data_IF_810197601664
#
_entry.id   IF_810197601664
#
_cell.length_a   1.000
_cell.length_b   1.000
_cell.length_c   1.000
_cell.angle_alpha   90.00
_cell.angle_beta   90.00
_cell.angle_gamma   90.00
#
_symmetry.space_group_name_H-M   'P 1'
#
loop_
_entity.id
_entity.type
_entity.pdbx_description
1 polymer ?
#
# COMPACT_ATOMS: atom_id res chain seq x y z
N UNK A 1 19.76 1.44 -57.17
CA UNK A 1 18.40 2.03 -56.76
C UNK A 1 17.71 0.41 -56.84
N UNK A 2 17.09 0.34 -55.90
CA UNK A 2 16.29 -0.37 -55.69
C UNK A 2 15.57 -0.65 -54.11
N UNK A 3 15.33 0.14 -53.29
CA UNK A 3 15.04 -0.02 -51.99
C UNK A 3 14.20 -0.96 -51.99
N UNK A 4 14.27 -1.76 -51.30
CA UNK A 4 12.84 -2.80 -50.66
C UNK A 4 12.67 -2.48 -49.48
N UNK A 5 11.30 -2.22 -49.05
CA UNK A 5 10.25 -1.87 -48.31
C UNK A 5 9.37 -2.51 -47.83
N UNK A 6 10.08 -3.37 -46.77
CA UNK A 6 9.54 -4.64 -45.73
C UNK A 6 8.29 -3.76 -45.39
N UNK A 7 7.36 -3.91 -45.53
CA UNK A 7 5.79 -3.70 -44.88
C UNK A 7 5.79 -4.62 -44.05
N UNK A 8 5.66 -3.92 -43.12
CA UNK A 8 4.86 -4.76 -41.76
C UNK A 8 4.01 -5.54 -41.90
N UNK A 9 3.67 -6.77 -41.71
CA UNK A 9 2.32 -7.69 -42.26
C UNK A 9 1.71 -7.20 -40.51
N UNK A 10 1.02 -6.67 -40.65
CA UNK A 10 0.05 -6.76 -39.42
C UNK A 10 -0.88 -7.90 -39.34
N UNK A 11 0.08 -8.89 -38.17
CA UNK A 11 -1.02 -9.88 -38.49
C UNK A 11 -2.51 -9.54 -37.40
N UNK A 12 -3.32 -9.80 -37.79
CA UNK A 12 -4.90 -9.24 -37.31
C UNK A 12 -4.57 -10.84 -35.97
N UNK A 13 -5.01 -10.65 -34.74
CA UNK A 13 -5.44 -11.72 -33.92
C UNK A 13 -6.18 -12.67 -34.00
N UNK A 14 -6.56 -13.64 -33.86
CA UNK A 14 -7.55 -14.52 -34.11
C UNK A 14 -8.57 -14.23 -33.20
N UNK A 15 -9.68 -14.08 -33.66
CA UNK A 15 -11.29 -13.53 -33.22
C UNK A 15 -11.48 -14.66 -32.06
N UNK A 16 -11.25 -14.64 -30.48
CA UNK A 16 -11.14 -15.98 -30.13
C UNK A 16 -10.42 -15.65 -28.50
N UNK A 17 -9.41 -15.16 -28.72
CA UNK A 17 -8.25 -14.88 -27.07
C UNK A 17 -9.21 -14.13 -26.61
N UNK A 18 -9.82 -14.76 -25.17
CA UNK A 18 -10.78 -13.76 -24.21
C UNK A 18 -9.70 -13.62 -23.95
N UNK A 19 -9.77 -12.25 -23.06
CA UNK A 19 -9.14 -11.56 -22.59
C UNK A 19 -8.84 -12.26 -21.39
N UNK A 20 -7.43 -12.88 -21.35
CA UNK A 20 -7.06 -13.03 -19.82
C UNK A 20 -7.71 -11.21 -18.85
N UNK A 21 -8.90 -11.13 -18.50
CA UNK A 21 -8.48 -10.30 -17.61
C UNK A 21 -7.19 -10.30 -16.65
N UNK A 22 -6.33 -10.21 -16.80
CA UNK A 22 -5.42 -9.73 -15.66
C UNK A 22 -6.37 -9.45 -14.61
N UNK A 23 -5.99 -10.24 -13.40
CA UNK A 23 -6.83 -9.75 -11.82
C UNK A 23 -6.04 -8.22 -11.39
N UNK A 24 -7.01 -7.16 -11.84
CA UNK A 24 -7.00 -5.84 -11.63
C UNK A 24 -5.78 -6.13 -10.51
N UNK A 25 -4.63 -5.30 -10.89
CA UNK A 25 -3.07 -5.26 -10.35
C UNK A 25 -3.66 -4.85 -8.86
N UNK A 26 -3.84 -5.88 -8.45
CA UNK A 26 -4.16 -5.36 -6.66
C UNK A 26 -2.77 -4.44 -6.37
N UNK A 27 -3.37 -3.33 -5.94
CA UNK A 27 -2.18 -2.00 -6.16
C UNK A 27 -0.96 -2.68 -4.93
N UNK A 28 -0.09 -3.68 -5.44
CA UNK A 28 1.12 -3.45 -4.20
C UNK A 28 0.91 -3.09 -3.47
N UNK A 29 0.39 -3.49 -1.99
CA UNK A 29 0.75 -2.29 -0.70
C UNK A 29 2.37 -2.37 -0.26
N UNK A 30 2.74 -1.22 -0.09
CA UNK A 30 3.59 -0.95 0.47
C UNK A 30 3.78 -0.29 1.82
N UNK A 31 3.62 -0.99 2.96
CA UNK A 31 4.04 -0.32 3.98
C UNK A 31 5.14 0.92 4.39
N UNK A 32 5.54 1.90 4.75
CA UNK A 32 6.92 2.27 4.81
C UNK A 32 7.09 2.12 6.40
N UNK A 33 8.43 1.61 6.15
CA UNK A 33 9.43 1.87 7.90
C UNK A 33 9.22 3.31 8.23
N UNK A 34 7.99 3.69 8.93
CA UNK A 34 7.63 5.11 9.26
C UNK A 34 8.79 4.69 10.95
N UNK A 35 9.26 6.01 10.64
CA UNK A 35 10.53 6.37 11.72
C UNK A 35 9.99 7.35 12.92
N UNK A 36 9.68 6.51 14.39
CA UNK A 36 9.38 7.14 15.39
C UNK A 36 9.91 8.37 16.04
N UNK A 37 9.55 9.42 16.52
CA UNK A 37 9.74 10.42 16.93
C UNK A 37 9.02 10.49 18.50
N UNK A 38 9.45 10.30 19.78
CA UNK A 38 8.97 10.14 21.04
C UNK A 38 7.97 11.71 21.29
N UNK A 39 7.02 12.22 21.78
CA UNK A 39 6.41 13.29 21.64
C UNK A 39 6.25 13.69 23.28
N UNK A 40 5.44 12.61 23.85
CA UNK A 40 4.81 12.75 25.17
C UNK A 40 4.94 11.24 25.11
N UNK A 41 3.80 10.97 26.86
CA UNK A 41 3.70 9.18 26.85
C UNK A 41 2.84 8.72 26.47
N UNK A 42 2.08 9.17 25.82
CA UNK A 42 1.34 8.45 24.21
C UNK A 42 1.21 8.99 23.22
N UNK A 43 1.95 9.76 22.79
CA UNK A 43 1.76 10.56 21.57
C UNK A 43 3.67 10.36 20.93
N UNK A 44 3.36 10.00 19.51
CA UNK A 44 4.91 9.47 18.59
C UNK A 44 4.33 10.85 17.13
N UNK A 45 5.77 11.49 17.21
CA UNK A 45 5.51 11.97 15.79
C UNK A 45 5.93 10.87 14.71
N UNK A 46 5.71 10.19 13.91
CA UNK A 46 5.54 9.87 12.82
C UNK A 46 6.26 10.57 11.61
N UNK A 47 7.43 9.56 10.82
CA UNK A 47 7.53 10.34 9.48
C UNK A 47 7.92 9.04 8.38
N UNK A 48 6.95 9.52 7.46
CA UNK A 48 7.03 8.80 6.41
C UNK A 48 8.61 8.82 5.50
N UNK A 49 9.70 7.96 5.25
CA UNK A 49 10.61 8.04 4.46
C UNK A 49 10.35 8.19 3.41
N UNK A 50 9.47 7.93 2.31
CA UNK A 50 9.33 8.16 0.97
C UNK A 50 9.01 9.16 0.73
N UNK A 51 7.86 9.67 1.04
CA UNK A 51 7.65 11.50 0.97
C UNK A 51 7.90 12.19 1.66
N UNK A 52 8.64 12.30 3.26
CA UNK A 52 8.81 13.15 4.17
C UNK A 52 7.34 13.65 5.19
N UNK A 53 6.16 12.93 4.81
CA UNK A 53 5.13 13.51 5.64
C UNK A 53 5.15 13.21 6.82
N UNK A 54 5.08 13.81 7.83
CA UNK A 54 5.04 13.61 9.43
C UNK A 54 3.37 13.86 9.80
N UNK A 55 3.01 12.25 11.00
CA UNK A 55 1.74 12.91 11.38
C UNK A 55 2.06 12.48 12.75
N UNK A 56 1.21 12.97 13.80
CA UNK A 56 1.17 12.63 15.20
C UNK A 56 0.12 12.00 15.40
N UNK A 57 0.79 10.76 15.91
CA UNK A 57 0.18 9.19 16.32
C UNK A 57 0.04 9.13 17.68
N UNK A 58 -0.75 8.56 17.97
CA UNK A 58 -1.38 7.93 19.56
C UNK A 58 0.08 6.30 19.46
N UNK A 59 0.32 5.48 20.64
CA UNK A 59 0.96 4.59 20.90
C UNK A 59 0.39 3.57 20.28
N UNK A 60 -0.53 3.48 20.26
CA UNK A 60 -1.69 2.20 19.45
C UNK A 60 -1.92 2.30 17.85
N UNK A 61 -1.99 3.82 17.37
CA UNK A 61 -2.09 3.51 15.86
C UNK A 61 -0.77 3.87 15.38
N UNK A 62 0.85 3.75 16.07
CA UNK A 62 1.87 3.95 15.51
C UNK A 62 2.12 1.98 15.42
N UNK A 63 1.46 1.42 16.70
CA UNK A 63 1.69 -0.18 16.73
C UNK A 63 0.83 -0.66 15.69
N UNK A 64 -0.36 0.03 14.74
CA UNK A 64 -0.64 -0.80 13.43
C UNK A 64 0.31 -0.45 12.64
N UNK A 65 0.38 0.80 11.99
CA UNK A 65 1.43 0.99 11.30
C UNK A 65 2.72 -0.08 10.95
N UNK A 66 3.43 -0.06 12.38
CA UNK A 66 4.48 -0.73 12.47
C UNK A 66 4.41 -2.31 12.57
N UNK A 67 3.05 -3.20 12.36
CA UNK A 67 2.46 -4.17 12.06
C UNK A 67 3.00 -4.90 10.72
N UNK A 68 3.20 -4.06 10.18
CA UNK A 68 3.43 -4.46 8.42
C UNK A 68 5.18 -5.06 8.45
N UNK A 69 5.10 -6.62 8.39
CA UNK A 69 6.37 -7.63 8.35
C UNK A 69 6.18 -8.23 7.40
N UNK A 70 6.25 -7.76 6.03
CA UNK A 70 6.22 -8.07 4.75
C UNK A 70 5.37 -8.44 4.01
N UNK A 71 3.90 -7.58 4.08
CA UNK A 71 2.71 -7.35 4.09
C UNK A 71 2.34 -7.02 2.54
N UNK A 72 2.12 -7.95 1.54
CA UNK A 72 1.45 -8.06 0.17
C UNK A 72 -0.10 -7.06 0.47
N UNK A 73 -0.87 -7.13 0.64
CA UNK A 73 -1.54 -6.72 0.72
C UNK A 73 -2.35 -5.56 1.79
N UNK A 74 -2.99 -4.81 1.57
CA UNK A 74 -3.49 -4.00 2.75
C UNK A 74 -4.47 -4.84 3.77
N UNK A 75 -4.88 -5.92 3.31
CA UNK A 75 -5.75 -6.59 4.21
C UNK A 75 -5.09 -7.71 5.13
N UNK A 76 -3.83 -7.95 4.37
CA UNK A 76 -2.87 -8.82 5.07
C UNK A 76 -2.28 -8.23 6.82
N UNK A 77 -2.29 -6.65 6.06
CA UNK A 77 -1.53 -5.74 6.94
C UNK A 77 -3.12 -4.90 8.18
N UNK A 78 -4.10 -5.06 7.80
CA UNK A 78 -5.33 -4.78 8.56
C UNK A 78 -4.95 -6.04 9.60
N UNK A 79 -5.47 -7.02 9.30
CA UNK A 79 -5.09 -8.41 9.99
C UNK A 79 -4.07 -8.39 11.05
N UNK A 80 -3.19 -8.40 10.43
CA UNK A 80 -1.90 -8.18 11.30
C UNK A 80 -1.87 -7.24 12.18
N UNK A 81 -2.10 -6.18 11.99
CA UNK A 81 -2.38 -5.30 12.90
C UNK A 81 -3.32 -5.32 14.40
N UNK A 82 -4.58 -5.83 13.60
CA UNK A 82 -5.46 -6.74 14.43
C UNK A 82 -5.21 -7.22 15.46
N UNK A 83 -4.72 -8.08 15.15
CA UNK A 83 -3.88 -9.35 15.57
C UNK A 83 -2.77 -8.86 17.10
N UNK A 84 -1.99 -7.77 16.28
CA UNK A 84 -1.06 -7.25 17.44
C UNK A 84 -1.36 -5.90 17.97
N UNK A 85 -2.45 -5.68 17.63
CA UNK A 85 -3.74 -4.84 18.89
C UNK A 85 -3.76 -5.74 20.08
N UNK A 86 -4.63 -6.72 19.43
CA UNK A 86 -5.35 -7.44 20.50
C UNK A 86 -6.89 -7.08 19.83
N UNK A 87 -7.16 -6.37 18.84
CA UNK A 87 -7.83 -5.70 18.60
C UNK A 87 -9.35 -6.55 18.18
N UNK A 88 -10.78 -6.81 18.68
CA UNK A 88 -11.94 -7.36 17.99
C UNK A 88 -12.03 -7.08 16.13
N UNK A 89 -12.56 -8.06 15.88
CA UNK A 89 -13.11 -7.54 14.41
C UNK A 89 -13.81 -6.78 13.89
N UNK A 90 -14.30 -5.92 14.50
CA UNK A 90 -14.82 -5.04 14.80
C UNK A 90 -14.05 -3.29 14.56
N UNK A 91 -12.70 -3.54 15.21
CA UNK A 91 -11.96 -2.45 15.18
C UNK A 91 -11.20 -2.55 13.48
N UNK A 92 -11.57 -3.39 12.19
CA UNK A 92 -10.88 -3.67 10.90
C UNK A 92 -11.10 -2.57 10.71
N UNK A 93 -12.12 -1.96 10.84
CA UNK A 93 -12.48 -0.52 9.37
C UNK A 93 -11.47 0.43 10.12
N UNK A 94 -11.55 0.85 11.32
CA UNK A 94 -10.93 1.71 11.70
C UNK A 94 -9.42 1.70 11.61
N UNK A 95 -8.73 0.35 11.78
CA UNK A 95 -7.43 0.02 11.56
C UNK A 95 -7.04 0.65 9.86
N UNK A 96 -7.67 -0.08 8.80
CA UNK A 96 -7.59 -0.02 7.83
C UNK A 96 -8.04 1.47 7.39
N UNK A 97 -8.75 2.35 7.71
CA UNK A 97 -8.86 3.67 7.35
C UNK A 97 -7.56 4.66 8.05
N UNK A 98 -6.67 4.18 9.10
CA UNK A 98 -5.79 4.30 9.53
C UNK A 98 -4.80 4.07 8.93
N UNK A 99 -4.26 3.45 8.66
CA UNK A 99 -3.20 2.98 7.37
C UNK A 99 -3.21 3.38 6.24
N UNK A 100 -4.62 3.30 5.50
CA UNK A 100 -4.52 3.81 4.38
C UNK A 100 -4.59 5.48 4.00
N UNK A 101 -5.29 6.51 5.17
CA UNK A 101 -5.12 8.20 5.67
C UNK A 101 -3.32 8.00 5.60
N UNK A 102 -2.45 6.86 6.51
CA UNK A 102 -0.83 7.53 6.57
C UNK A 102 -0.59 7.47 5.10
N UNK A 103 -0.86 6.10 4.30
CA UNK A 103 -0.08 5.89 3.19
C UNK A 103 -0.39 7.52 1.73
N UNK A 104 -1.82 7.77 2.32
CA UNK A 104 -2.15 8.58 1.51
C UNK A 104 -1.44 10.26 1.53
N UNK A 105 -1.08 10.58 2.80
CA UNK A 105 -0.35 11.56 3.01
C UNK A 105 0.80 11.85 2.45
N UNK A 106 0.98 12.97 1.60
CA UNK A 106 2.10 13.63 1.33
C UNK A 106 2.86 14.19 2.14
N UNK A 107 4.12 15.08 2.11
CA UNK A 107 4.23 16.59 2.51
C UNK A 107 4.18 17.11 1.64
N UNK A 108 4.05 18.07 2.66
CA UNK A 108 3.16 19.48 1.99
C UNK A 108 4.74 20.41 1.89
#
# INVERSE_FOLDING_TARGET
MLSHVIKPYVVDPPAGATARTTPAAEAQWFAPAWTMLPLAPRRCLVRNPLNGASAELSSGEYAALSACDGCCTLDEHVVRAAEQLRAPPEHRPAIRELIERCARKRAA
#
